data_IF_290025201450
#
_entry.id   IF_290025201450
#
_cell.length_a   1.000
_cell.length_b   1.000
_cell.length_c   1.000
_cell.angle_alpha   90.00
_cell.angle_beta   90.00
_cell.angle_gamma   90.00
#
_symmetry.space_group_name_H-M   'P 1'
#
loop_
_entity.id
_entity.type
_entity.pdbx_description
1 polymer ?
#
# COMPACT_ATOMS: atom_id res chain seq x y z
N UNK A 1 -15.35 -2.74 3.34
CA UNK A 1 -15.47 -4.04 3.10
C UNK A 1 -14.95 -5.14 3.75
N UNK A 2 -15.07 -6.13 4.71
CA UNK A 2 -13.76 -7.18 4.81
C UNK A 2 -13.39 -8.45 4.00
N UNK A 3 -12.82 -8.41 3.22
CA UNK A 3 -12.42 -9.49 2.28
C UNK A 3 -13.19 -10.88 2.72
N UNK A 4 -14.10 -12.07 2.97
CA UNK A 4 -14.19 -12.83 3.81
C UNK A 4 -13.61 -14.41 3.50
N UNK A 5 -12.30 -14.11 3.30
CA UNK A 5 -11.07 -15.25 3.52
C UNK A 5 -10.02 -14.49 4.00
N UNK A 6 -10.07 -13.88 4.21
CA UNK A 6 -8.36 -13.30 5.68
C UNK A 6 -8.33 -14.62 6.54
N UNK A 7 -7.12 -15.17 6.11
CA UNK A 7 -6.49 -16.47 6.95
C UNK A 7 -5.95 -15.35 8.25
N UNK A 8 -6.08 -16.12 9.44
CA UNK A 8 -5.43 -15.36 10.83
C UNK A 8 -4.16 -14.94 10.05
N UNK A 9 -4.07 -13.60 10.67
CA UNK A 9 -2.56 -12.77 10.03
C UNK A 9 -1.71 -13.57 11.06
N UNK A 10 -0.57 -13.44 10.04
CA UNK A 10 0.77 -14.25 10.54
C UNK A 10 1.68 -12.85 11.37
N UNK A 11 1.52 -12.24 10.75
CA UNK A 11 1.92 -10.66 11.42
C UNK A 11 0.65 -9.94 12.54
N UNK A 12 1.06 -9.59 13.49
CA UNK A 12 -0.05 -8.52 14.00
C UNK A 12 0.86 -7.54 14.83
N UNK A 13 0.32 -6.49 14.27
CA UNK A 13 0.85 -5.43 15.10
C UNK A 13 -0.55 -4.19 15.49
N UNK A 14 -0.64 -3.77 16.56
CA UNK A 14 -1.74 -3.68 17.27
C UNK A 14 -1.52 -2.28 18.55
N UNK A 15 -2.26 -1.10 18.39
CA UNK A 15 -2.55 -0.46 20.22
C UNK A 15 -1.13 -0.09 20.61
N UNK A 16 -0.58 0.92 19.23
CA UNK A 16 0.61 1.12 19.49
C UNK A 16 0.60 2.73 19.20
N UNK A 17 1.87 3.44 20.02
CA UNK A 17 1.42 5.23 19.39
C UNK A 17 3.68 5.14 18.88
N UNK A 18 3.59 5.48 17.92
CA UNK A 18 4.94 5.31 17.44
C UNK A 18 5.15 6.87 16.81
N UNK A 19 6.49 6.87 17.09
CA UNK A 19 7.28 8.20 16.18
C UNK A 19 8.86 7.89 15.72
N UNK A 20 8.94 8.96 14.69
CA UNK A 20 10.39 8.78 13.86
C UNK A 20 10.79 10.16 13.09
N UNK A 21 11.54 10.86 13.86
CA UNK A 21 11.65 11.91 13.11
C UNK A 21 12.69 11.93 11.59
N UNK A 22 13.07 10.84 11.67
CA UNK A 22 13.98 11.05 10.22
C UNK A 22 13.64 9.49 9.41
N UNK A 23 12.38 8.99 9.53
CA UNK A 23 12.31 7.92 9.47
C UNK A 23 10.96 7.55 9.27
N UNK A 24 10.41 6.34 9.40
CA UNK A 24 8.75 5.93 9.16
C UNK A 24 8.21 5.25 10.75
N UNK A 25 7.01 5.54 11.05
CA UNK A 25 6.18 5.50 12.00
C UNK A 25 6.13 4.01 12.21
N UNK A 26 5.71 3.17 11.35
CA UNK A 26 5.62 1.99 10.43
C UNK A 26 6.33 1.63 9.11
N UNK A 27 7.71 0.50 9.12
CA UNK A 27 8.37 0.11 7.82
C UNK A 27 7.65 -1.39 7.49
N UNK A 28 7.91 -1.89 6.56
CA UNK A 28 7.68 -3.30 6.17
C UNK A 28 8.38 -3.09 4.62
N UNK A 29 9.70 -4.13 5.33
CA UNK A 29 11.14 -3.80 4.39
C UNK A 29 12.06 -3.33 4.59
N UNK A 30 13.07 -3.18 3.94
CA UNK A 30 12.98 -3.62 2.19
C UNK A 30 14.10 -4.46 1.75
N UNK A 31 14.23 -5.64 2.85
CA UNK A 31 14.53 -7.10 2.70
C UNK A 31 12.90 -8.10 2.65
N UNK A 32 13.02 -8.22 1.75
CA UNK A 32 11.73 -8.84 1.71
C UNK A 32 12.15 -10.33 0.73
N UNK A 33 12.90 -10.78 0.82
CA UNK A 33 13.56 -11.96 -0.35
C UNK A 33 12.83 -12.93 0.35
N UNK A 34 12.62 -13.60 1.11
CA UNK A 34 11.96 -14.48 1.59
C UNK A 34 10.38 -14.39 1.69
N UNK A 35 9.91 -13.28 1.04
CA UNK A 35 8.38 -12.78 1.23
C UNK A 35 7.98 -12.02 2.43
N UNK A 36 6.71 -11.23 2.54
CA UNK A 36 6.31 -10.45 3.44
C UNK A 36 4.70 -10.61 3.22
N UNK A 37 3.85 -11.57 3.88
CA UNK A 37 2.35 -11.69 3.85
C UNK A 37 1.93 -11.97 4.78
N UNK A 38 0.31 -11.72 4.70
CA UNK A 38 -0.57 -11.72 6.17
C UNK A 38 -0.12 -11.33 6.68
N UNK A 39 -0.07 -9.83 6.98
CA UNK A 39 0.13 -8.64 8.17
C UNK A 39 -0.67 -8.07 8.22
N UNK A 40 -1.76 -7.79 9.53
CA UNK A 40 -2.67 -7.08 9.94
C UNK A 40 -2.03 -6.20 10.37
N UNK A 41 -1.92 -4.69 10.56
CA UNK A 41 -1.55 -3.35 11.46
C UNK A 41 -2.70 -2.63 11.54
N UNK A 42 -2.90 -2.52 13.23
CA UNK A 42 -4.13 -2.26 13.38
C UNK A 42 -4.36 -0.96 14.31
N UNK A 43 -5.20 -0.09 14.60
CA UNK A 43 -5.28 0.83 15.56
C UNK A 43 -4.01 1.65 16.20
N UNK A 44 -3.38 2.37 15.09
CA UNK A 44 -2.14 3.02 15.50
C UNK A 44 -2.16 4.90 15.23
N UNK A 45 -1.60 4.89 16.18
CA UNK A 45 -1.18 6.48 16.25
C UNK A 45 -0.06 6.73 16.33
N UNK A 46 0.27 7.60 15.14
CA UNK A 46 1.56 8.39 14.60
C UNK A 46 1.71 9.58 14.33
N UNK A 47 2.77 9.80 14.87
CA UNK A 47 3.33 11.38 15.39
C UNK A 47 4.79 12.08 14.98
N UNK A 48 4.44 12.89 14.43
CA UNK A 48 5.80 13.79 14.52
C UNK A 48 7.15 12.80 13.78
N UNK A 49 6.64 12.53 12.78
CA UNK A 49 7.28 11.66 11.65
C UNK A 49 7.62 11.80 10.23
N UNK A 50 8.55 11.36 9.89
CA UNK A 50 8.90 11.71 8.11
C UNK A 50 7.91 10.97 7.35
N UNK A 51 7.71 9.35 7.41
CA UNK A 51 6.85 9.09 7.18
C UNK A 51 6.12 8.74 8.51
N UNK A 52 4.44 8.66 7.48
CA UNK A 52 3.64 7.49 8.65
C UNK A 52 3.94 5.93 8.52
N UNK A 53 3.41 5.33 7.21
CA UNK A 53 3.30 3.93 6.79
C UNK A 53 4.08 4.33 5.68
N UNK A 54 5.37 3.06 5.62
CA UNK A 54 5.99 2.95 4.34
C UNK A 54 5.94 1.34 3.92
N UNK A 55 5.52 1.11 3.04
CA UNK A 55 6.28 -0.88 2.46
C UNK A 55 7.29 -0.29 1.72
N UNK A 56 8.70 -1.07 1.40
CA UNK A 56 9.15 -0.58 0.80
C UNK A 56 9.95 -2.27 0.25
N UNK A 57 10.56 -2.01 -1.19
CA UNK A 57 11.49 -2.78 -1.85
C UNK A 57 12.06 -2.37 -2.61
N UNK A 58 13.46 -3.02 -3.37
CA UNK A 58 13.91 -2.53 -4.27
C UNK A 58 14.48 -3.73 -5.41
N UNK A 59 15.03 -2.85 -6.55
CA UNK A 59 14.90 -4.30 -7.20
C UNK A 59 16.64 -4.57 -6.98
N UNK A 60 16.70 -6.18 -7.50
CA UNK A 60 17.25 -7.06 -6.69
C UNK A 60 17.62 -7.69 -5.55
N UNK A 61 15.90 -7.41 -4.44
CA UNK A 61 15.43 -8.01 -3.82
C UNK A 61 14.40 -9.37 -3.83
N UNK A 62 14.01 -9.85 -4.98
CA UNK A 62 13.04 -10.66 -5.68
C UNK A 62 11.59 -10.64 -4.93
N UNK A 63 10.79 -12.07 -4.68
CA UNK A 63 10.24 -11.86 -3.41
C UNK A 63 8.72 -11.61 -3.58
N UNK A 64 8.22 -11.26 -2.44
CA UNK A 64 6.75 -10.58 -2.81
C UNK A 64 6.50 -9.67 -1.10
N UNK A 65 5.40 -8.60 -1.65
CA UNK A 65 4.60 -8.35 -0.43
C UNK A 65 3.16 -8.48 -0.68
N UNK A 66 2.53 -9.17 -0.09
CA UNK A 66 0.90 -9.28 -0.27
C UNK A 66 0.07 -9.51 0.93
N UNK A 67 -0.94 -9.33 0.92
CA UNK A 67 -1.91 -9.70 1.87
C UNK A 67 -1.87 -8.88 2.74
N UNK A 68 -1.70 -7.50 2.64
CA UNK A 68 -1.36 -6.59 4.19
C UNK A 68 -2.71 -5.99 4.23
N UNK A 69 -3.55 -5.70 5.26
CA UNK A 69 -4.08 -4.54 5.71
C UNK A 69 -3.28 -4.31 7.06
N UNK A 70 -3.57 -2.70 6.51
CA UNK A 70 -3.69 -1.60 7.76
C UNK A 70 -4.18 -0.96 7.87
N UNK A 71 -5.02 -0.33 9.27
CA UNK A 71 -6.60 0.12 9.37
C UNK A 71 -6.70 0.99 10.96
N UNK A 72 -7.58 1.82 10.43
CA UNK A 72 -8.02 2.37 12.00
C UNK A 72 -6.60 3.12 12.51
N UNK A 73 -5.95 4.06 11.53
CA UNK A 73 -4.75 4.91 12.01
C UNK A 73 -4.95 6.45 12.07
N UNK A 74 -4.68 6.87 13.32
CA UNK A 74 -4.45 8.62 13.17
C UNK A 74 -3.12 8.69 12.99
N UNK A 75 -3.14 10.05 12.17
CA UNK A 75 -1.77 10.52 12.23
C UNK A 75 -2.16 12.11 12.34
N UNK A 76 -0.81 12.89 12.68
CA UNK A 76 -0.67 13.74 13.48
C UNK A 76 1.28 14.38 13.19
N UNK A 77 1.12 15.29 11.99
CA UNK A 77 2.66 16.35 11.46
C UNK A 77 3.01 15.02 11.15
N UNK A 78 2.62 14.65 10.48
CA UNK A 78 3.77 13.82 9.02
C UNK A 78 4.27 14.52 7.77
N UNK A 79 5.02 14.53 7.26
CA UNK A 79 5.50 14.37 6.45
C UNK A 79 4.91 14.09 5.19
N UNK A 80 5.01 12.68 5.18
CA UNK A 80 4.63 11.67 3.58
C UNK A 80 3.84 10.98 4.75
N UNK A 81 2.53 10.33 4.38
CA UNK A 81 1.54 9.82 5.39
C UNK A 81 1.73 8.58 4.82
N UNK A 82 1.32 8.51 3.44
CA UNK A 82 1.41 6.65 3.12
C UNK A 82 3.03 6.24 1.84
N UNK A 83 4.02 5.81 1.68
CA UNK A 83 4.90 5.47 0.82
C UNK A 83 4.42 4.22 0.13
N UNK A 84 4.58 4.01 -0.71
CA UNK A 84 5.39 2.10 -1.05
C UNK A 84 5.42 2.36 -2.47
N UNK A 85 7.14 2.29 -1.99
CA UNK A 85 8.16 2.22 -3.17
C UNK A 85 8.93 1.30 -3.47
N UNK A 86 8.99 1.02 -4.81
CA UNK A 86 10.34 0.10 -5.58
C UNK A 86 11.51 0.61 -5.46
N UNK A 87 11.76 1.94 -4.89
CA UNK A 87 13.22 2.70 -5.47
C UNK A 87 13.53 2.45 -4.10
N UNK A 88 13.95 1.62 -2.97
CA UNK A 88 15.09 1.53 -2.14
C UNK A 88 16.14 1.12 -2.27
N UNK A 89 17.31 2.28 -3.00
CA UNK A 89 18.44 1.89 -3.55
C UNK A 89 19.46 1.52 -3.05
N UNK A 90 19.30 0.53 -2.17
CA UNK A 90 20.17 0.19 -0.54
C UNK A 90 20.72 -1.41 -0.77
N UNK A 91 21.94 -2.15 -1.06
CA UNK A 91 22.08 -3.32 -1.18
C UNK A 91 23.31 -3.43 -0.19
N UNK A 92 23.34 -4.60 0.71
CA UNK A 92 24.49 -4.61 1.08
C UNK A 92 26.02 -4.79 0.66
N UNK A 93 25.70 -5.25 -0.78
CA UNK A 93 26.54 -5.70 -1.78
C UNK A 93 26.22 -5.27 -3.08
N UNK A 94 27.22 -5.64 -4.28
CA UNK A 94 26.89 -5.46 -5.46
C UNK A 94 26.13 -6.71 -6.36
N UNK A 95 26.25 -7.87 -5.60
CA UNK A 95 26.39 -9.31 -6.19
C UNK A 95 24.96 -9.95 -5.89
N UNK A 96 24.08 -8.82 -5.80
CA UNK A 96 22.77 -9.26 -5.85
C UNK A 96 22.14 -9.66 -7.46
N UNK A 97 21.14 -10.10 -7.25
CA UNK A 97 20.37 -10.39 -9.29
C UNK A 97 19.43 -8.94 -9.66
N UNK A 98 19.87 -7.84 -10.78
CA UNK A 98 19.36 -7.28 -10.84
C UNK A 98 18.23 -7.45 -11.44
N UNK A 99 17.74 -8.65 -11.87
CA UNK A 99 15.88 -9.20 -12.63
C UNK A 99 15.30 -9.34 -11.41
N UNK A 100 15.58 -9.60 -10.46
CA UNK A 100 14.94 -10.34 -9.25
C UNK A 100 14.06 -8.79 -8.26
N UNK A 101 12.41 -9.07 -8.82
CA UNK A 101 12.11 -7.37 -9.15
C UNK A 101 11.06 -8.17 -7.96
N UNK A 102 10.63 -7.61 -7.10
CA UNK A 102 9.13 -7.89 -6.17
C UNK A 102 7.92 -8.14 -7.04
N UNK A 103 7.12 -8.82 -6.36
CA UNK A 103 5.97 -8.39 -6.37
C UNK A 103 5.09 -8.20 -5.35
N UNK A 104 4.14 -6.81 -5.74
CA UNK A 104 3.68 -6.31 -4.44
C UNK A 104 2.62 -6.19 -5.01
N UNK A 105 1.46 -6.71 -4.19
CA UNK A 105 -0.02 -6.69 -4.59
C UNK A 105 -0.94 -6.69 -3.61
N UNK A 106 -1.97 -6.64 -3.16
CA UNK A 106 -3.08 -6.74 -2.22
C UNK A 106 -2.83 -6.06 -0.93
N UNK A 107 -2.63 -4.96 -1.32
CA UNK A 107 -2.47 -3.67 -0.20
C UNK A 107 -3.67 -3.13 0.21
N UNK A 108 -3.89 -3.41 1.31
CA UNK A 108 -5.31 -2.33 2.00
C UNK A 108 -5.05 -1.15 2.77
N UNK A 109 -5.28 0.18 2.85
CA UNK A 109 -4.99 1.10 3.64
C UNK A 109 -6.64 1.32 4.11
N UNK A 110 -7.31 1.63 5.04
CA UNK A 110 -8.38 1.31 5.61
C UNK A 110 -8.75 2.81 6.65
N UNK A 111 -9.55 2.98 7.03
CA UNK A 111 -10.50 4.02 8.23
C UNK A 111 -9.21 4.91 9.02
N UNK A 112 -8.19 5.80 7.84
CA UNK A 112 -7.02 6.64 8.46
C UNK A 112 -7.78 7.93 8.34
N UNK A 113 -6.94 8.92 9.73
CA UNK A 113 -7.68 10.34 10.06
C UNK A 113 -6.16 10.83 10.02
N UNK A 114 -5.89 11.82 9.29
CA UNK A 114 -5.02 12.83 9.39
C UNK A 114 -4.99 14.15 9.53
N UNK A 115 -4.28 14.68 10.56
CA UNK A 115 -3.89 16.37 10.40
C UNK A 115 -2.31 16.73 10.38
N UNK A 116 -1.79 17.94 9.80
CA UNK A 116 -0.67 18.67 9.73
C UNK A 116 0.35 17.74 8.50
N UNK A 117 -0.96 17.24 7.51
CA UNK A 117 -0.21 16.12 6.29
C UNK A 117 0.82 17.11 5.75
N UNK A 118 2.15 17.25 5.14
CA UNK A 118 2.33 17.41 4.34
C UNK A 118 2.16 17.07 2.73
N UNK A 119 2.41 15.92 2.91
CA UNK A 119 2.27 15.08 1.23
C UNK A 119 0.87 13.55 1.69
N UNK A 120 -0.09 13.28 1.30
CA UNK A 120 -0.74 11.84 1.24
C UNK A 120 -0.18 11.13 0.61
N UNK A 121 0.12 10.96 0.15
CA UNK A 121 1.24 9.45 -0.56
C UNK A 121 2.37 9.60 -1.68
N UNK A 122 2.94 8.84 -1.90
CA UNK A 122 3.78 8.29 -2.75
C UNK A 122 3.88 7.07 -3.48
N UNK A 123 3.32 6.75 -3.91
CA UNK A 123 3.43 5.42 -4.89
C UNK A 123 4.01 4.62 -5.95
N UNK A 124 5.10 4.32 -6.11
CA UNK A 124 5.76 4.52 -6.98
C UNK A 124 6.53 3.30 -7.03
N UNK A 125 5.32 2.01 -7.70
CA UNK A 125 6.08 0.75 -8.67
C UNK A 125 7.66 0.55 -9.43
N UNK A 126 7.62 -0.38 -9.55
CA UNK A 126 8.61 -0.93 -10.62
C UNK A 126 8.13 -1.09 -12.23
N UNK A 127 8.76 -0.71 -13.13
CA UNK A 127 8.01 -0.85 -14.70
C UNK A 127 7.47 -1.96 -15.00
N UNK A 128 8.95 -3.27 -14.82
CA UNK A 128 8.74 -4.43 -14.90
C UNK A 128 8.00 -5.62 -14.20
N UNK A 129 7.40 -4.47 -12.60
CA UNK A 129 6.69 -5.23 -11.82
C UNK A 129 5.76 -4.00 -11.28
N UNK A 130 4.88 -3.77 -11.69
CA UNK A 130 3.68 -2.77 -11.18
C UNK A 130 3.16 -3.14 -10.08
N UNK A 131 3.19 -2.02 -9.03
CA UNK A 131 2.59 -2.33 -7.86
C UNK A 131 0.77 -2.63 -8.07
N UNK A 132 0.02 -3.71 -8.05
CA UNK A 132 -1.16 -3.59 -8.39
C UNK A 132 -2.44 -4.08 -7.36
N UNK A 133 -2.97 -4.25 -7.15
CA UNK A 133 -4.85 -4.52 -6.18
C UNK A 133 -4.18 -3.06 -5.01
N UNK A 134 -3.81 -2.14 -5.19
CA UNK A 134 -3.56 -1.26 -3.73
C UNK A 134 -5.11 -0.87 -3.93
N UNK A 135 -5.99 -1.24 -2.47
CA UNK A 135 -6.96 -0.67 -1.84
C UNK A 135 -7.35 0.62 -1.29
N UNK A 136 -7.11 1.64 -1.03
CA UNK A 136 -8.01 3.13 -0.28
C UNK A 136 -9.11 3.15 -0.10
N UNK A 137 -9.27 3.28 1.42
CA UNK A 137 -10.57 3.30 1.78
C UNK A 137 -10.72 4.28 2.92
N UNK A 138 -11.73 5.18 2.69
CA UNK A 138 -12.57 5.78 4.18
C UNK A 138 -11.23 6.89 4.42
N UNK A 139 -10.07 7.00 3.97
CA UNK A 139 -9.12 8.10 4.17
C UNK A 139 -9.02 9.70 3.95
N UNK A 140 -9.01 9.84 5.10
CA UNK A 140 -9.34 11.76 5.44
C UNK A 140 -7.68 12.04 5.91
N UNK A 141 -6.95 12.91 5.03
CA UNK A 141 -6.19 13.78 5.11
C UNK A 141 -5.67 14.72 5.43
N UNK A 142 -5.63 15.88 6.32
CA UNK A 142 -6.10 17.05 6.46
C UNK A 142 -4.50 18.02 6.16
N UNK A 143 -4.25 18.34 4.91
CA UNK A 143 -2.88 18.62 3.98
C UNK A 143 -2.61 20.31 4.33
N UNK A 144 -1.44 20.92 4.96
CA UNK A 144 -0.38 21.76 4.91
C UNK A 144 0.11 22.31 3.83
N UNK A 145 0.15 22.81 3.37
CA UNK A 145 0.59 23.45 2.57
C UNK A 145 -0.19 24.31 0.72
N UNK A 146 0.81 24.91 0.44
CA UNK A 146 -0.27 25.40 -1.27
C UNK A 146 -0.59 24.72 -2.20
N UNK A 147 0.57 23.27 -1.85
CA UNK A 147 0.47 22.32 -3.65
C UNK A 147 -1.02 21.71 -3.54
N UNK A 148 -1.40 21.84 -5.05
CA UNK A 148 -2.88 21.19 -5.47
C UNK A 148 -2.25 19.90 -5.48
N UNK A 149 -1.19 19.12 -5.75
CA UNK A 149 -1.13 17.66 -6.04
C UNK A 149 -0.30 17.21 -4.33
N UNK A 150 -1.35 16.18 -3.70
CA UNK A 150 -0.97 15.32 -2.69
C UNK A 150 -0.60 13.90 -3.07
N UNK A 151 -1.13 13.86 -4.01
CA UNK A 151 -0.67 12.21 -4.51
C UNK A 151 0.22 12.62 -5.46
N UNK A 152 1.80 11.35 -5.52
CA UNK A 152 2.26 11.17 -6.69
C UNK A 152 2.35 9.51 -6.49
N UNK A 153 1.96 8.92 -7.76
CA UNK A 153 1.86 8.05 -8.36
C UNK A 153 2.78 7.41 -9.70
N UNK A 154 3.40 6.19 -9.93
CA UNK A 154 3.94 5.97 -11.01
C UNK A 154 4.10 4.23 -10.92
N UNK A 155 3.72 3.74 -12.17
CA UNK A 155 2.77 1.78 -12.19
C UNK A 155 2.48 1.55 -10.61
N UNK A 156 1.92 2.16 -10.62
CA UNK A 156 0.14 1.33 -9.35
C UNK A 156 -0.86 1.40 -10.54
N UNK A 157 -1.64 0.48 -9.48
CA UNK A 157 -2.59 0.36 -9.82
C UNK A 157 -3.61 -0.02 -9.17
N UNK A 158 -5.09 0.53 -8.86
CA UNK A 158 -5.87 0.14 -7.48
C UNK A 158 -7.09 0.55 -7.59
N UNK A 159 -7.82 0.64 -6.12
CA UNK A 159 -9.10 1.29 -6.08
C UNK A 159 -9.11 2.41 -5.39
N UNK A 160 -10.43 3.36 -5.04
CA UNK A 160 -10.13 3.73 -4.04
C UNK A 160 -11.89 4.26 -3.47
N UNK A 161 -11.75 4.21 -2.13
CA UNK A 161 -13.75 5.00 -1.78
C UNK A 161 -13.46 5.72 -0.42
N UNK A 162 -14.04 7.06 -0.54
CA UNK A 162 -14.19 7.85 0.21
C UNK A 162 -12.68 8.58 0.66
N UNK A 163 -11.75 8.72 -0.46
CA UNK A 163 -10.34 9.65 0.29
C UNK A 163 -10.28 10.43 -0.66
N UNK A 164 -10.34 11.41 0.89
CA UNK A 164 -9.77 12.86 0.71
C UNK A 164 -8.41 13.35 1.70
N UNK A 165 -7.42 14.09 0.19
CA UNK A 165 -7.31 14.56 -1.09
C UNK A 165 -7.99 13.23 -1.88
N UNK A 166 -8.18 13.82 -2.82
CA UNK A 166 -8.69 12.87 -4.21
C UNK A 166 -6.89 11.80 -4.21
N UNK A 167 -6.94 10.82 -4.45
CA UNK A 167 -6.08 9.80 -5.16
C UNK A 167 -5.63 10.41 -6.57
N UNK A 168 -4.51 9.94 -7.21
CA UNK A 168 -3.97 9.71 -8.55
C UNK A 168 -5.27 9.00 -9.24
N UNK A 169 -5.53 8.67 -10.35
CA UNK A 169 -6.50 8.32 -11.62
C UNK A 169 -5.96 7.04 -11.41
N UNK A 170 -4.57 6.48 -11.18
CA UNK A 170 -4.20 5.10 -11.24
C UNK A 170 -4.98 4.40 -10.06
N UNK A 171 -5.55 4.98 -9.02
CA UNK A 171 -5.46 4.42 -8.09
C UNK A 171 -7.26 4.33 -7.75
N UNK A 172 -7.87 4.99 -8.79
CA UNK A 172 -9.43 5.49 -8.70
C UNK A 172 -10.06 4.32 -9.83
N UNK A 173 -9.67 3.07 -10.00
CA UNK A 173 -10.60 2.03 -10.16
C UNK A 173 -11.94 1.48 -9.58
N UNK A 174 -12.42 1.40 -10.49
CA UNK A 174 -14.50 0.90 -9.96
C UNK A 174 -13.99 -0.52 -9.31
N UNK A 175 -14.36 -0.93 -8.02
CA UNK A 175 -14.85 -2.17 -6.99
C UNK A 175 -15.79 -3.26 -7.73
N UNK A 176 -16.42 -2.33 -8.62
CA UNK A 176 -17.52 -2.79 -9.30
C UNK A 176 -17.13 -4.54 -10.35
N UNK A 177 -15.99 -4.85 -10.45
CA UNK A 177 -15.52 -5.34 -11.69
C UNK A 177 -14.55 -6.95 -10.82
N UNK A 178 -14.72 -7.21 -9.48
CA UNK A 178 -13.91 -8.03 -8.61
C UNK A 178 -14.46 -9.29 -7.88
N UNK A 179 -16.08 -8.92 -8.34
CA UNK A 179 -17.46 -9.92 -7.97
C UNK A 179 -18.35 -10.56 -9.03
N UNK A 180 -18.03 -10.51 -10.12
CA UNK A 180 -18.84 -11.55 -11.19
C UNK A 180 -17.34 -12.29 -12.01
N UNK A 181 -17.46 -13.61 -12.01
CA UNK A 181 -18.25 -14.52 -11.66
C UNK A 181 -17.29 -15.51 -11.97
N UNK A 182 -17.99 -16.62 -11.15
CA UNK A 182 -17.69 -17.87 -11.35
C UNK A 182 -18.79 -18.92 -11.81
N UNK A 183 -19.35 -18.58 -12.72
CA UNK A 183 -20.50 -19.08 -13.56
C UNK A 183 -19.99 -18.61 -14.88
N UNK A 184 -19.26 -19.38 -15.91
CA UNK A 184 -19.54 -19.24 -17.23
C UNK A 184 -18.58 -20.08 -17.70
N UNK A 185 -18.55 -21.43 -16.91
CA UNK A 185 -18.51 -23.12 -17.88
C UNK A 185 -19.24 -24.02 -17.74
N UNK A 186 -20.84 -23.08 -18.37
CA UNK A 186 -21.87 -24.29 -18.99
C UNK A 186 -22.77 -23.26 -19.77
N UNK A 187 -22.01 -23.27 -21.16
CA UNK A 187 -23.33 -23.48 -22.40
C UNK A 187 -22.05 -23.71 -23.44
N UNK A 188 -21.44 -24.89 -23.94
CA UNK A 188 -20.92 -25.56 -24.83
C UNK A 188 -22.08 -26.73 -24.93
N UNK A 189 -23.13 -26.13 -25.84
CA UNK A 189 -23.56 -27.71 -26.42
C UNK A 189 -25.48 -27.04 -27.15
N UNK A 190 -25.57 -27.69 -28.27
CA UNK A 190 -26.66 -27.24 -29.47
C UNK A 190 -27.06 -26.07 -30.49
N UNK A 191 -25.94 -26.68 -31.45
CA UNK A 191 -26.93 -27.07 -32.44
C UNK A 191 -27.86 -25.52 -33.33
N UNK A 192 -27.78 -25.16 -34.09
CA UNK A 192 -27.33 -25.63 -35.52
C UNK A 192 -26.56 -24.52 -36.94
#
# INVERSE_FOLDING_TARGET
MRHPNLLAPVGLFQRVRLQSSSGSGVALGSEMSGGISHILVENLHLYKSLNGIELKTSRGRGGYIKDILISDVEMDNIELAIQVTGHCDSHPDNEFDPNAVAVVNDITFENMVGSNISFAGNFIGLYESPFTSICLSNITLSITGEFSASWFCSKVAGFSQNVSPEPCPNLQGSIINSSFSLTDQNSLSESF
#
